data_IF_057324569604
#
_entry.id   IF_057324569604
#
_cell.length_a   1.000
_cell.length_b   1.000
_cell.length_c   1.000
_cell.angle_alpha   90.00
_cell.angle_beta   90.00
_cell.angle_gamma   90.00
#
_symmetry.space_group_name_H-M   'P 1'
#
loop_
_entity.id
_entity.type
_entity.pdbx_description
1 polymer ?
#
# COMPACT_ATOMS: atom_id res chain seq x y z
N UNK A 1 -35.77 48.99 11.70
CA UNK A 1 -34.46 48.36 10.44
C UNK A 1 -34.41 47.07 10.73
N UNK A 2 -35.88 46.19 10.21
CA UNK A 2 -35.54 44.33 10.16
C UNK A 2 -35.41 44.40 9.21
N UNK A 3 -34.72 43.34 8.67
CA UNK A 3 -33.85 42.35 7.60
C UNK A 3 -34.58 41.25 7.27
N UNK A 4 -35.43 41.15 6.64
CA UNK A 4 -36.52 39.66 5.90
C UNK A 4 -34.92 39.28 5.14
N UNK A 5 -35.01 37.83 5.19
CA UNK A 5 -34.33 37.12 4.65
C UNK A 5 -34.70 36.55 3.17
N UNK A 6 -33.79 36.44 2.30
CA UNK A 6 -34.88 36.12 0.76
C UNK A 6 -35.41 34.36 1.39
N UNK A 7 -36.39 34.14 0.64
CA UNK A 7 -36.71 32.70 0.21
C UNK A 7 -36.36 31.98 -0.84
N UNK A 8 -35.58 31.17 -0.56
CA UNK A 8 -34.64 29.72 -1.72
C UNK A 8 -36.01 29.42 -2.28
N UNK A 9 -36.14 30.18 -3.61
CA UNK A 9 -37.30 29.31 -4.78
C UNK A 9 -36.33 27.81 -4.73
N UNK A 10 -36.89 27.09 -4.34
CA UNK A 10 -36.99 25.31 -4.85
C UNK A 10 -37.35 25.51 -6.47
N UNK A 11 -36.43 25.33 -7.19
CA UNK A 11 -37.24 24.82 -8.56
C UNK A 11 -37.86 23.59 -8.43
N UNK A 12 -38.56 23.01 -8.12
CA UNK A 12 -39.06 21.77 -8.39
C UNK A 12 -39.18 21.54 -9.95
N UNK A 13 -38.25 20.66 -10.31
CA UNK A 13 -38.17 20.13 -11.89
C UNK A 13 -39.51 19.31 -12.08
N UNK A 14 -40.33 20.14 -12.73
CA UNK A 14 -41.20 18.77 -13.12
C UNK A 14 -40.95 17.47 -13.87
N UNK A 15 -41.21 16.46 -13.12
CA UNK A 15 -41.11 15.07 -13.63
C UNK A 15 -41.92 15.01 -15.02
N UNK A 16 -41.70 14.80 -16.15
CA UNK A 16 -42.50 14.16 -17.06
C UNK A 16 -43.33 12.71 -16.39
N UNK A 17 -44.19 12.39 -17.52
CA UNK A 17 -44.79 11.62 -17.30
C UNK A 17 -43.82 10.24 -17.39
N UNK A 18 -43.97 9.67 -16.02
CA UNK A 18 -43.04 8.31 -15.32
C UNK A 18 -43.35 7.19 -16.77
N UNK A 19 -42.41 7.06 -17.23
CA UNK A 19 -42.50 6.08 -18.37
C UNK A 19 -43.30 4.72 -17.52
N UNK A 20 -43.61 3.68 -18.39
CA UNK A 20 -44.16 2.72 -17.88
C UNK A 20 -43.03 1.53 -17.29
N UNK A 21 -42.90 0.45 -16.78
CA UNK A 21 -42.63 -0.60 -16.57
C UNK A 21 -42.03 -1.50 -17.87
N UNK A 22 -41.04 -1.77 -17.91
CA UNK A 22 -40.90 -3.03 -19.20
C UNK A 22 -41.02 -3.92 -18.95
N UNK A 23 -41.77 -4.54 -20.08
CA UNK A 23 -41.84 -6.54 -20.08
C UNK A 23 -40.22 -6.90 -20.14
N UNK A 24 -40.20 -7.92 -19.24
CA UNK A 24 -38.99 -8.30 -19.11
C UNK A 24 -38.55 -9.41 -20.21
N UNK A 25 -39.74 -10.01 -20.93
CA UNK A 25 -39.68 -11.50 -21.68
C UNK A 25 -39.15 -10.21 -22.87
N UNK A 26 -39.87 -9.58 -23.55
CA UNK A 26 -39.80 -8.49 -25.14
C UNK A 26 -38.33 -8.30 -25.10
N UNK A 27 -37.89 -7.52 -23.81
CA UNK A 27 -36.79 -6.84 -23.69
C UNK A 27 -35.54 -8.08 -23.33
N UNK A 28 -35.47 -9.16 -22.94
CA UNK A 28 -35.43 -10.76 -23.06
C UNK A 28 -34.66 -10.98 -24.59
N UNK A 29 -35.91 -10.87 -25.04
CA UNK A 29 -36.02 -11.64 -26.92
C UNK A 29 -35.31 -10.38 -27.41
N UNK A 30 -35.26 -9.22 -27.46
CA UNK A 30 -34.36 -8.67 -28.06
C UNK A 30 -33.22 -8.07 -27.92
N UNK A 31 -32.71 -8.36 -26.41
CA UNK A 31 -30.81 -8.43 -26.16
C UNK A 31 -30.51 -9.87 -26.41
N UNK A 32 -31.27 -10.83 -26.96
CA UNK A 32 -31.03 -12.18 -27.54
C UNK A 32 -31.10 -12.17 -28.84
N UNK A 33 -31.60 -11.57 -29.48
CA UNK A 33 -31.78 -11.53 -31.42
C UNK A 33 -30.62 -10.96 -31.98
N UNK A 34 -30.58 -11.44 -33.21
CA UNK A 34 -29.37 -11.33 -33.87
C UNK A 34 -28.33 -10.11 -33.75
N UNK A 35 -29.31 -9.24 -33.68
CA UNK A 35 -29.23 -7.55 -34.17
C UNK A 35 -29.46 -6.90 -33.10
N UNK A 36 -29.02 -6.90 -31.76
CA UNK A 36 -30.39 -6.58 -30.31
C UNK A 36 -30.09 -4.68 -30.19
N UNK A 37 -28.79 -3.98 -30.99
CA UNK A 37 -28.81 -2.28 -31.03
C UNK A 37 -29.82 -1.66 -31.45
N UNK A 38 -30.20 -1.72 -32.62
CA UNK A 38 -31.43 -0.79 -32.94
C UNK A 38 -32.78 -0.87 -32.48
N UNK A 39 -33.52 -2.30 -32.09
CA UNK A 39 -34.51 -2.92 -31.58
C UNK A 39 -34.61 -2.49 -30.13
N UNK A 40 -33.39 -2.54 -29.30
CA UNK A 40 -33.29 -1.97 -27.86
C UNK A 40 -32.99 -0.49 -28.00
N UNK A 41 -32.66 0.54 -28.57
CA UNK A 41 -32.77 1.77 -28.24
C UNK A 41 -34.46 2.63 -28.57
N UNK A 42 -34.82 1.56 -29.66
CA UNK A 42 -36.12 1.98 -29.42
C UNK A 42 -37.23 1.36 -28.38
N UNK A 43 -36.69 0.13 -27.49
CA UNK A 43 -37.66 -0.44 -26.50
C UNK A 43 -37.42 0.72 -24.94
N UNK A 44 -36.30 0.58 -25.03
CA UNK A 44 -35.40 1.57 -24.23
C UNK A 44 -36.58 2.93 -24.16
N UNK A 45 -36.45 3.69 -25.35
CA UNK A 45 -37.16 5.00 -25.61
C UNK A 45 -38.56 4.81 -25.10
N UNK A 46 -39.65 3.76 -25.08
CA UNK A 46 -40.88 3.45 -24.31
C UNK A 46 -40.49 3.68 -23.01
N UNK A 47 -39.98 2.97 -22.25
CA UNK A 47 -40.11 1.95 -20.79
C UNK A 47 -38.80 2.96 -19.89
N UNK A 48 -39.33 2.76 -18.77
CA UNK A 48 -38.63 3.44 -17.92
C UNK A 48 -37.37 2.74 -16.85
N UNK A 49 -37.64 1.78 -15.92
CA UNK A 49 -37.12 0.27 -15.21
C UNK A 49 -37.03 -0.21 -16.53
N UNK A 50 -36.15 -1.24 -16.32
CA UNK A 50 -35.89 -2.16 -17.51
C UNK A 50 -35.39 -3.80 -16.07
N UNK A 51 -35.56 -4.74 -16.21
CA UNK A 51 -35.14 -5.38 -15.62
C UNK A 51 -35.22 -6.99 -16.41
N UNK A 52 -33.77 -7.44 -16.55
CA UNK A 52 -33.47 -8.72 -17.24
C UNK A 52 -32.44 -9.91 -16.19
N UNK A 53 -32.69 -9.60 -15.44
CA UNK A 53 -31.96 -10.65 -14.21
C UNK A 53 -31.48 -11.78 -14.66
N UNK A 54 -30.33 -12.52 -14.62
CA UNK A 54 -29.95 -14.28 -15.10
C UNK A 54 -30.28 -14.19 -16.62
N UNK A 55 -30.52 -13.26 -17.12
CA UNK A 55 -30.26 -13.41 -18.68
C UNK A 55 -28.92 -14.21 -18.66
N UNK A 56 -28.54 -15.17 -20.06
CA UNK A 56 -28.25 -15.43 -21.21
C UNK A 56 -27.82 -14.76 -22.36
N UNK A 57 -26.64 -13.58 -22.17
CA UNK A 57 -25.78 -13.16 -23.33
C UNK A 57 -24.37 -13.26 -23.36
N UNK A 58 -24.14 -14.85 -23.39
CA UNK A 58 -22.94 -14.99 -23.45
C UNK A 58 -22.76 -14.41 -24.88
N UNK A 59 -21.03 -14.26 -25.17
CA UNK A 59 -20.56 -14.42 -26.37
C UNK A 59 -21.07 -13.34 -27.61
N UNK A 60 -22.08 -12.64 -26.77
CA UNK A 60 -23.22 -11.86 -27.89
C UNK A 60 -22.03 -10.32 -28.06
N UNK A 61 -22.44 -9.88 -29.13
CA UNK A 61 -22.11 -8.88 -29.75
C UNK A 61 -23.16 -6.99 -29.41
N UNK A 62 -22.36 -6.94 -28.09
CA UNK A 62 -23.70 -6.01 -27.41
C UNK A 62 -22.82 -4.20 -28.05
N UNK A 63 -21.96 -4.04 -28.60
CA UNK A 63 -21.16 -3.50 -28.73
C UNK A 63 -22.08 -1.68 -28.70
N UNK A 64 -21.66 -0.67 -27.97
CA UNK A 64 -22.26 0.59 -28.26
C UNK A 64 -23.48 0.76 -27.93
N UNK A 65 -23.84 -0.42 -27.19
CA UNK A 65 -25.43 -0.58 -26.64
C UNK A 65 -25.95 0.33 -25.42
N UNK A 66 -27.26 0.56 -25.73
CA UNK A 66 -27.22 2.00 -24.02
C UNK A 66 -28.13 0.59 -22.31
N UNK A 67 -27.21 0.07 -21.94
CA UNK A 67 -27.96 -0.06 -20.79
C UNK A 67 -27.80 0.38 -19.82
N UNK A 68 -27.61 1.72 -19.60
CA UNK A 68 -27.69 2.15 -18.38
C UNK A 68 -28.80 2.13 -17.39
N UNK A 69 -28.58 1.88 -16.21
CA UNK A 69 -30.26 1.83 -15.48
C UNK A 69 -30.94 0.63 -15.28
N UNK A 70 -30.26 -0.65 -16.38
CA UNK A 70 -30.78 -1.99 -16.42
C UNK A 70 -30.50 -2.36 -15.62
N UNK A 71 -31.25 -3.55 -14.33
CA UNK A 71 -31.14 -4.36 -13.98
C UNK A 71 -30.59 -6.09 -14.38
N UNK A 72 -29.13 -5.92 -14.69
CA UNK A 72 -28.95 -7.28 -15.15
C UNK A 72 -28.11 -8.23 -13.57
N UNK A 73 -28.68 -8.28 -12.95
CA UNK A 73 -28.36 -9.11 -11.50
C UNK A 73 -28.29 -10.32 -12.20
N UNK A 74 -26.71 -11.10 -11.92
CA UNK A 74 -26.36 -12.55 -11.42
C UNK A 74 -26.84 -13.07 -13.50
N UNK A 75 -26.95 -11.83 -14.53
CA UNK A 75 -26.70 -11.90 -15.83
C UNK A 75 -25.18 -12.86 -16.45
N UNK A 76 -25.35 -13.74 -16.91
CA UNK A 76 -23.98 -14.12 -17.92
C UNK A 76 -23.89 -13.62 -19.08
N UNK A 77 -22.35 -12.99 -19.34
CA UNK A 77 -21.94 -12.22 -19.78
C UNK A 77 -20.73 -12.47 -20.33
N UNK A 78 -20.62 -14.11 -20.30
CA UNK A 78 -19.31 -14.52 -20.80
C UNK A 78 -18.67 -14.37 -22.10
N UNK A 79 -17.41 -13.69 -22.25
CA UNK A 79 -16.86 -13.43 -23.69
C UNK A 79 -17.97 -12.32 -24.64
N UNK A 80 -19.23 -12.13 -23.98
CA UNK A 80 -19.80 -10.69 -24.26
C UNK A 80 -18.66 -9.58 -25.16
N UNK A 81 -19.21 -8.70 -26.09
CA UNK A 81 -18.57 -7.67 -26.36
C UNK A 81 -19.39 -6.47 -25.99
N UNK A 82 -19.12 -5.66 -25.08
CA UNK A 82 -19.68 -4.17 -24.42
C UNK A 82 -18.50 -3.16 -25.22
N UNK A 83 -17.81 -3.36 -25.82
CA UNK A 83 -16.76 -1.93 -26.67
C UNK A 83 -17.94 -0.72 -26.80
N UNK A 84 -17.77 0.51 -25.90
CA UNK A 84 -18.05 1.59 -26.27
C UNK A 84 -19.79 1.67 -25.59
N UNK A 85 -20.26 0.34 -24.82
CA UNK A 85 -21.63 0.47 -24.00
C UNK A 85 -21.59 1.24 -23.25
N UNK A 86 -22.92 2.04 -23.15
CA UNK A 86 -23.26 2.44 -21.58
C UNK A 86 -24.01 2.01 -20.98
N UNK A 87 -23.27 1.47 -19.41
CA UNK A 87 -23.86 1.01 -18.53
C UNK A 87 -24.01 1.42 -17.32
N UNK A 88 -23.79 3.49 -17.22
CA UNK A 88 -24.17 4.13 -16.64
C UNK A 88 -25.20 3.63 -15.52
N UNK A 89 -25.23 3.42 -14.49
CA UNK A 89 -25.87 2.86 -13.05
C UNK A 89 -26.87 1.75 -13.27
N UNK A 90 -26.61 0.86 -14.24
CA UNK A 90 -26.36 -0.57 -14.26
C UNK A 90 -26.77 -1.24 -12.79
N UNK A 91 -27.35 -2.10 -12.92
CA UNK A 91 -27.00 -3.67 -11.81
C UNK A 91 -26.37 -4.67 -12.21
N UNK A 92 -25.20 -5.01 -12.31
CA UNK A 92 -24.60 -6.55 -12.74
C UNK A 92 -23.82 -6.94 -11.51
N UNK A 93 -24.81 -6.96 -10.38
CA UNK A 93 -24.26 -7.50 -9.02
C UNK A 93 -24.30 -9.06 -9.41
N UNK A 94 -23.58 -9.61 -9.00
CA UNK A 94 -23.46 -11.62 -9.14
C UNK A 94 -23.35 -11.69 -10.57
N UNK A 95 -23.81 -10.73 -11.91
CA UNK A 95 -23.32 -11.27 -13.15
C UNK A 95 -22.10 -12.02 -13.16
N UNK A 96 -21.58 -12.77 -14.17
CA UNK A 96 -20.46 -13.35 -14.48
C UNK A 96 -20.01 -13.06 -15.93
N UNK A 97 -19.07 -11.77 -15.96
CA UNK A 97 -18.41 -10.97 -17.14
C UNK A 97 -17.24 -11.38 -17.98
N UNK A 98 -17.12 -12.83 -17.18
CA UNK A 98 -15.73 -13.54 -17.52
C UNK A 98 -15.10 -13.61 -18.75
N UNK A 99 -14.37 -13.09 -19.79
CA UNK A 99 -13.75 -12.88 -21.24
C UNK A 99 -14.34 -11.64 -21.74
N UNK A 100 -15.27 -10.58 -21.16
CA UNK A 100 -15.89 -9.82 -21.99
C UNK A 100 -14.61 -8.54 -22.15
N UNK A 101 -15.23 -7.93 -23.12
CA UNK A 101 -14.46 -6.85 -23.69
C UNK A 101 -15.29 -5.57 -23.46
N UNK A 102 -14.83 -5.16 -22.49
CA UNK A 102 -15.92 -3.59 -22.22
C UNK A 102 -14.47 -2.03 -21.74
N UNK A 103 -13.99 -2.40 -23.20
CA UNK A 103 -13.13 -1.23 -23.61
C UNK A 103 -14.21 0.21 -24.34
N UNK A 104 -13.64 1.37 -23.25
CA UNK A 104 -14.32 2.70 -23.67
C UNK A 104 -15.38 2.56 -23.00
N UNK A 105 -15.99 1.92 -22.26
CA UNK A 105 -17.17 1.35 -21.94
C UNK A 105 -17.62 2.51 -20.53
N UNK A 106 -18.94 3.37 -20.38
CA UNK A 106 -19.30 3.84 -19.54
C UNK A 106 -19.81 2.90 -18.48
N UNK A 107 -19.22 2.81 -17.24
CA UNK A 107 -19.55 1.88 -16.14
C UNK A 107 -20.03 2.77 -14.93
N UNK A 108 -20.19 4.31 -14.94
CA UNK A 108 -20.29 4.69 -14.05
C UNK A 108 -21.29 4.96 -12.93
N UNK A 109 -21.23 5.04 -11.88
CA UNK A 109 -22.08 4.10 -10.89
C UNK A 109 -22.72 2.90 -11.16
N UNK A 110 -22.41 2.03 -12.18
CA UNK A 110 -22.33 0.58 -12.17
C UNK A 110 -22.11 -0.33 -10.83
N UNK A 111 -23.60 -0.67 -10.68
CA UNK A 111 -23.18 -1.71 -8.87
C UNK A 111 -22.52 -3.42 -9.67
N UNK A 112 -21.36 -3.57 -9.41
CA UNK A 112 -20.50 -4.88 -9.60
C UNK A 112 -20.24 -5.57 -8.43
N UNK A 113 -21.10 -5.43 -7.28
CA UNK A 113 -20.56 -6.34 -6.00
C UNK A 113 -21.14 -7.44 -6.61
N UNK A 114 -19.69 -8.67 -6.04
CA UNK A 114 -19.73 -9.78 -6.35
C UNK A 114 -19.74 -10.20 -7.41
N UNK A 115 -19.43 -9.62 -8.54
CA UNK A 115 -19.52 -9.82 -9.89
C UNK A 115 -18.11 -10.79 -10.14
N UNK A 116 -17.93 -11.53 -10.88
CA UNK A 116 -16.87 -12.36 -12.05
C UNK A 116 -16.55 -11.37 -12.63
N UNK A 117 -15.23 -10.66 -12.82
CA UNK A 117 -14.46 -10.36 -13.59
C UNK A 117 -13.54 -10.85 -14.20
N UNK A 118 -13.09 -11.81 -14.19
CA UNK A 118 -12.20 -12.61 -14.87
C UNK A 118 -11.53 -12.95 -16.07
N UNK A 119 -10.26 -12.29 -16.47
CA UNK A 119 -9.72 -11.66 -18.09
C UNK A 119 -10.96 -10.60 -18.54
N UNK A 120 -11.48 -10.00 -18.01
CA UNK A 120 -12.23 -8.58 -18.16
C UNK A 120 -11.35 -7.88 -18.95
N UNK A 121 -11.60 -7.13 -20.30
CA UNK A 121 -11.03 -6.29 -20.73
C UNK A 121 -11.66 -4.53 -20.19
N UNK A 122 -10.91 -3.89 -19.39
CA UNK A 122 -11.64 -2.76 -19.06
C UNK A 122 -10.81 -1.22 -19.82
N UNK A 123 -9.68 -2.20 -20.46
CA UNK A 123 -8.81 -0.48 -21.47
C UNK A 123 -9.78 0.41 -21.47
N UNK A 124 -9.39 2.13 -20.78
CA UNK A 124 -10.41 3.26 -21.36
C UNK A 124 -11.81 3.46 -20.58
N UNK A 125 -12.11 2.16 -20.24
CA UNK A 125 -14.00 2.36 -19.22
C UNK A 125 -13.86 3.57 -18.54
N UNK A 126 -15.22 4.07 -18.30
CA UNK A 126 -14.89 4.95 -17.01
C UNK A 126 -16.05 4.51 -16.15
N UNK A 127 -15.22 3.49 -15.20
CA UNK A 127 -15.59 2.90 -13.26
C UNK A 127 -15.81 4.17 -12.48
N UNK A 128 -16.02 5.53 -13.09
CA UNK A 128 -16.12 6.30 -11.71
C UNK A 128 -17.22 6.24 -10.79
N UNK A 129 -17.73 6.31 -9.72
CA UNK A 129 -18.52 5.71 -8.68
C UNK A 129 -19.07 4.82 -8.77
N UNK A 130 -18.33 3.45 -9.57
CA UNK A 130 -19.02 2.32 -9.85
C UNK A 130 -18.45 1.27 -8.29
N UNK A 131 -19.53 0.85 -8.02
CA UNK A 131 -19.25 -0.48 -6.77
C UNK A 131 -18.57 -1.55 -7.52
N UNK A 132 -17.56 -1.83 -6.79
CA UNK A 132 -16.52 -3.60 -7.70
C UNK A 132 -15.90 -3.98 -6.31
N UNK A 133 -17.19 -3.82 -5.12
CA UNK A 133 -16.62 -4.27 -3.48
C UNK A 133 -17.02 -5.60 -3.58
N UNK A 134 -15.96 -6.55 -3.54
CA UNK A 134 -15.74 -7.59 -3.34
C UNK A 134 -15.93 -8.93 -4.58
N UNK A 135 -15.72 -7.55 -5.71
CA UNK A 135 -15.94 -8.11 -7.16
C UNK A 135 -14.21 -9.09 -7.14
N UNK A 136 -14.11 -10.11 -8.24
CA UNK A 136 -13.40 -10.80 -8.59
C UNK A 136 -12.48 -10.40 -10.18
N UNK A 137 -11.44 -9.99 -9.69
CA UNK A 137 -10.69 -9.31 -11.03
C UNK A 137 -9.45 -10.38 -10.89
N UNK A 138 -9.45 -11.07 -11.56
CA UNK A 138 -7.95 -12.33 -11.00
C UNK A 138 -7.60 -12.87 -12.42
N UNK A 139 -6.41 -12.70 -12.84
CA UNK A 139 -5.54 -13.51 -13.59
C UNK A 139 -5.50 -15.14 -13.15
N UNK A 140 -5.44 -16.21 -13.81
CA UNK A 140 -5.24 -17.63 -13.16
C UNK A 140 -4.60 -18.11 -14.35
N UNK A 141 -3.51 -17.45 -15.63
CA UNK A 141 -3.08 -18.12 -16.28
C UNK A 141 -1.23 -17.70 -16.27
N UNK A 142 -0.99 -16.36 -14.90
CA UNK A 142 0.04 -15.94 -15.04
C UNK A 142 0.38 -15.50 -16.62
N UNK A 143 -0.28 -15.08 -18.08
CA UNK A 143 0.36 -14.49 -18.58
C UNK A 143 -0.22 -13.42 -19.11
N UNK A 144 0.66 -12.54 -18.79
CA UNK A 144 0.88 -10.99 -18.48
C UNK A 144 0.22 -10.20 -19.85
N UNK A 145 -0.23 -10.67 -20.76
CA UNK A 145 -0.36 -10.22 -22.00
C UNK A 145 -2.01 -10.10 -22.37
N UNK A 146 -2.34 -11.46 -21.79
CA UNK A 146 -4.08 -12.03 -21.55
C UNK A 146 -5.05 -11.51 -20.11
N UNK A 147 -4.48 -11.48 -19.18
CA UNK A 147 -5.15 -11.16 -18.02
C UNK A 147 -6.25 -10.12 -18.09
N UNK A 148 -6.84 -9.67 -16.93
CA UNK A 148 -7.79 -8.51 -16.95
C UNK A 148 -7.07 -6.76 -17.27
N UNK A 149 -7.30 -6.30 -17.17
CA UNK A 149 -6.69 -4.90 -17.77
C UNK A 149 -7.93 -3.52 -17.55
N UNK A 150 -7.25 -3.27 -16.35
CA UNK A 150 -7.25 -2.14 -15.84
C UNK A 150 -6.89 -0.46 -16.49
N UNK A 151 -6.31 -1.02 -17.54
CA UNK A 151 -5.09 0.00 -17.96
C UNK A 151 -5.60 1.21 -18.66
N UNK A 152 -5.53 2.39 -17.88
CA UNK A 152 -6.00 3.99 -18.24
C UNK A 152 -7.31 3.93 -17.91
N UNK A 153 -7.95 2.82 -16.89
CA UNK A 153 -9.35 3.01 -16.74
C UNK A 153 -9.18 4.09 -15.88
N UNK A 154 -10.81 4.78 -15.27
CA UNK A 154 -11.04 6.07 -14.32
C UNK A 154 -11.63 5.38 -13.16
N UNK A 155 -11.12 4.90 -12.46
CA UNK A 155 -11.62 4.65 -10.96
C UNK A 155 -11.98 5.57 -10.16
N UNK A 156 -12.37 6.45 -10.30
CA UNK A 156 -12.09 8.08 -9.55
C UNK A 156 -13.18 7.73 -8.68
N UNK A 157 -13.09 7.99 -7.39
CA UNK A 157 -14.07 7.34 -6.35
C UNK A 157 -15.15 6.36 -6.20
N UNK A 158 -14.28 5.27 -6.96
CA UNK A 158 -15.02 3.90 -7.00
C UNK A 158 -14.86 3.49 -5.98
N UNK A 159 -15.68 2.40 -5.46
CA UNK A 159 -15.34 1.59 -3.96
C UNK A 159 -14.61 -0.03 -4.87
N UNK A 160 -13.67 -0.12 -4.28
CA UNK A 160 -12.98 -1.09 -4.39
C UNK A 160 -12.44 -2.08 -3.00
N UNK A 161 -13.34 -1.89 -2.22
CA UNK A 161 -13.28 -2.23 -0.34
C UNK A 161 -13.26 -3.82 -0.92
N UNK A 162 -12.21 -4.37 -0.48
CA UNK A 162 -11.94 -6.12 -0.47
C UNK A 162 -12.03 -6.35 -2.00
N UNK A 163 -12.02 -5.77 -3.14
CA UNK A 163 -11.99 -5.97 -4.21
C UNK A 163 -10.92 -7.02 -4.29
N UNK A 164 -11.21 -7.59 -5.08
CA UNK A 164 -9.94 -9.06 -5.85
C UNK A 164 -9.23 -8.15 -7.24
N UNK A 165 -7.88 -7.88 -7.29
CA UNK A 165 -7.32 -7.08 -8.56
C UNK A 165 -5.78 -8.12 -8.67
N UNK A 166 -6.08 -9.18 -7.71
CA UNK A 166 -4.62 -10.15 -7.93
C UNK A 166 -4.54 -10.41 -9.34
N UNK A 167 -3.07 -10.30 -9.93
CA UNK A 167 -2.81 -10.16 -11.33
C UNK A 167 -2.69 -9.46 -12.54
N UNK A 168 -3.89 -8.17 -12.29
CA UNK A 168 -4.49 -7.65 -13.06
C UNK A 168 -3.63 -6.08 -13.10
N UNK A 169 -3.58 -6.05 -14.79
CA UNK A 169 -2.41 -4.60 -15.31
C UNK A 169 -3.35 -3.61 -14.58
N UNK A 170 -2.69 -2.38 -14.20
CA UNK A 170 -3.77 -1.22 -13.61
C UNK A 170 -2.54 -0.09 -13.80
N UNK A 171 -1.58 0.06 -15.00
CA UNK A 171 -0.57 0.91 -15.18
C UNK A 171 -1.50 1.78 -15.63
N UNK A 172 -1.43 3.55 -15.35
CA UNK A 172 -2.51 4.77 -15.83
C UNK A 172 -3.46 4.88 -15.62
N UNK A 173 -4.33 3.82 -14.57
CA UNK A 173 -5.60 3.82 -14.01
C UNK A 173 -5.54 4.60 -12.54
N UNK A 174 -6.54 5.71 -13.11
CA UNK A 174 -7.16 6.57 -12.05
C UNK A 174 -7.62 6.04 -10.95
N UNK A 175 -7.20 6.52 -9.87
CA UNK A 175 -7.81 5.85 -8.28
C UNK A 175 -7.83 7.53 -7.25
N UNK A 176 -8.19 8.10 -7.89
CA UNK A 176 -8.45 9.78 -7.33
C UNK A 176 -10.01 9.35 -6.08
N UNK A 177 -9.67 9.43 -4.91
CA UNK A 177 -10.77 9.42 -4.05
C UNK A 177 -11.22 7.83 -3.94
N UNK A 178 -10.58 6.72 -4.60
CA UNK A 178 -11.16 5.89 -4.48
C UNK A 178 -11.14 5.09 -3.39
N UNK A 179 -11.78 4.07 -2.37
CA UNK A 179 -11.93 3.16 -2.11
C UNK A 179 -11.74 1.92 -1.59
N UNK A 180 -9.94 1.59 -1.11
CA UNK A 180 -9.01 1.00 -1.36
C UNK A 180 -8.59 -0.06 0.01
N UNK A 181 -9.75 0.34 1.15
CA UNK A 181 -9.62 -1.28 2.14
C UNK A 181 -9.69 -2.31 2.10
N UNK A 182 -8.78 -2.78 2.46
CA UNK A 182 -8.66 -4.58 2.21
C UNK A 182 -8.63 -5.02 0.41
N UNK A 183 -8.20 -4.59 -0.16
CA UNK A 183 -8.02 -4.79 -1.45
C UNK A 183 -6.65 -5.56 -1.52
N UNK A 184 -7.14 -5.98 -2.62
CA UNK A 184 -6.45 -7.78 -2.98
C UNK A 184 -5.53 -7.58 -4.27
N UNK A 185 -4.05 -7.07 -3.99
CA UNK A 185 -3.67 -7.46 -5.60
C UNK A 185 -2.65 -8.02 -5.49
N UNK A 186 -2.85 -9.18 -5.22
CA UNK A 186 -1.64 -10.12 -5.00
C UNK A 186 -0.51 -10.57 -5.75
N UNK A 187 0.62 -10.47 -5.83
CA UNK A 187 1.29 -10.59 -7.37
C UNK A 187 0.99 -9.98 -8.61
N UNK A 188 0.53 -8.44 -8.46
CA UNK A 188 0.05 -7.93 -9.11
C UNK A 188 1.37 -6.29 -9.76
N UNK A 189 1.33 -5.78 -11.13
CA UNK A 189 2.05 -5.24 -11.34
C UNK A 189 1.40 -3.58 -11.37
N UNK A 190 2.12 -2.99 -10.57
CA UNK A 190 1.61 -1.57 -10.46
C UNK A 190 2.84 -0.34 -11.18
N UNK A 191 2.50 0.66 -11.83
CA UNK A 191 3.72 1.73 -12.50
C UNK A 191 2.83 2.90 -12.43
N UNK A 192 3.50 4.00 -11.45
CA UNK A 192 2.97 5.50 -11.67
C UNK A 192 1.80 5.62 -11.28
N UNK A 193 1.12 4.97 -10.05
CA UNK A 193 0.29 5.89 -9.69
C UNK A 193 0.06 6.06 -8.43
N UNK A 194 -0.74 7.16 -8.44
CA UNK A 194 -1.31 7.72 -7.20
C UNK A 194 -2.26 7.52 -6.06
N UNK A 195 -1.33 7.40 -5.17
CA UNK A 195 -2.41 6.20 -3.88
C UNK A 195 -1.73 7.02 -2.75
N UNK A 196 -1.64 8.59 -3.37
CA UNK A 196 -1.24 9.65 -2.05
C UNK A 196 -2.10 9.87 -1.00
N UNK A 197 -2.29 9.51 0.54
CA UNK A 197 -3.19 9.89 1.44
C UNK A 197 -4.70 8.22 1.57
N UNK A 198 -4.76 7.71 0.24
CA UNK A 198 -5.27 6.94 0.45
C UNK A 198 -5.34 5.64 1.87
N UNK A 199 -6.72 5.29 1.78
CA UNK A 199 -6.76 4.17 2.63
C UNK A 199 -6.98 2.65 2.23
N UNK A 200 -5.61 2.38 2.57
CA UNK A 200 -4.82 0.63 1.95
C UNK A 200 -5.00 -0.05 3.09
N UNK A 201 -5.71 0.32 4.29
CA UNK A 201 -5.68 -0.56 5.32
C UNK A 201 -6.24 -2.05 5.13
N UNK A 202 -5.43 -2.80 5.69
CA UNK A 202 -5.49 -4.54 6.02
C UNK A 202 -5.56 -4.54 3.92
N UNK A 203 -4.65 -3.98 3.22
CA UNK A 203 -4.94 -4.52 1.75
C UNK A 203 -3.60 -5.68 1.73
N UNK A 204 -3.45 -6.19 0.40
CA UNK A 204 -3.23 -7.84 0.07
C UNK A 204 -2.30 -7.41 -1.06
N UNK A 205 -1.09 -7.40 -0.59
CA UNK A 205 -0.19 -7.21 -1.65
C UNK A 205 1.19 -7.94 -2.05
N UNK A 206 0.97 -8.90 -1.37
CA UNK A 206 1.49 -10.00 -1.13
C UNK A 206 2.02 -10.27 -2.62
N UNK A 207 3.62 -10.73 -2.97
CA UNK A 207 4.70 -10.58 -4.07
C UNK A 207 4.29 -9.63 -5.11
N UNK A 208 3.76 -8.13 -5.10
CA UNK A 208 3.87 -7.43 -6.00
C UNK A 208 4.50 -6.57 -6.18
N UNK A 209 4.70 -6.24 -7.33
CA UNK A 209 5.63 -4.65 -7.89
C UNK A 209 5.22 -3.56 -7.78
N UNK A 210 5.59 -2.66 -7.25
CA UNK A 210 5.17 -1.39 -7.38
C UNK A 210 6.43 -0.96 -7.32
N UNK A 211 5.89 0.17 -8.59
CA UNK A 211 7.18 0.72 -9.26
C UNK A 211 6.51 2.39 -9.09
N UNK A 212 7.48 3.52 -8.62
CA UNK A 212 7.05 4.97 -9.34
C UNK A 212 5.73 5.08 -8.44
N UNK A 213 5.16 4.29 -7.68
CA UNK A 213 3.73 4.67 -6.94
C UNK A 213 3.97 5.67 -5.73
N UNK A 214 3.15 6.53 -5.77
CA UNK A 214 2.85 7.78 -4.69
C UNK A 214 1.65 7.04 -3.32
N UNK A 215 2.52 6.87 -2.30
CA UNK A 215 1.95 6.59 -0.90
C UNK A 215 2.01 6.99 -0.21
N UNK A 216 2.77 8.73 -0.19
CA UNK A 216 2.81 9.68 0.48
C UNK A 216 1.54 9.66 1.63
N UNK A 217 2.00 9.58 2.57
CA UNK A 217 0.68 9.94 4.10
C UNK A 217 -0.19 8.69 3.76
N UNK A 218 -0.42 7.43 2.88
CA UNK A 218 -1.33 6.81 3.28
C UNK A 218 -1.28 5.73 4.57
N UNK A 219 -2.29 5.28 4.53
CA UNK A 219 -2.92 4.41 5.32
C UNK A 219 -2.94 2.89 4.97
N UNK A 220 -1.23 2.03 5.28
CA UNK A 220 -1.56 0.84 5.13
C UNK A 220 -0.97 -0.48 6.63
N UNK A 221 -2.25 0.06 7.56
CA UNK A 221 -1.91 -0.62 8.63
C UNK A 221 -2.75 -1.89 8.61
N UNK A 222 -2.41 -2.97 9.26
CA UNK A 222 -2.27 -4.46 9.13
C UNK A 222 -2.37 -5.09 7.44
N UNK A 223 -1.76 -4.02 6.24
CA UNK A 223 -1.52 -4.67 5.39
C UNK A 223 -0.25 -5.74 5.41
N UNK A 224 -0.58 -6.37 4.10
CA UNK A 224 0.52 -7.52 3.80
C UNK A 224 1.08 -7.51 2.74
N UNK A 225 2.38 -6.97 3.01
CA UNK A 225 3.73 -6.49 1.71
C UNK A 225 4.43 -7.59 2.06
N UNK A 226 4.22 -9.01 2.43
CA UNK A 226 5.18 -10.13 2.24
C UNK A 226 5.53 -10.21 0.87
N UNK A 227 7.15 -9.81 0.97
CA UNK A 227 7.87 -10.83 -0.28
C UNK A 227 7.65 -9.16 -1.63
N UNK A 228 7.06 -8.20 -1.35
CA UNK A 228 6.68 -6.94 -1.75
C UNK A 228 7.68 -6.69 -2.72
N UNK A 229 7.96 -6.08 -3.84
CA UNK A 229 8.76 -5.04 -4.22
C UNK A 229 8.40 -3.34 -4.56
N UNK A 230 9.16 -2.44 -3.76
CA UNK A 230 8.69 -1.43 -3.90
C UNK A 230 9.94 -0.95 -4.46
N UNK A 231 9.92 -0.16 -5.52
CA UNK A 231 11.18 0.41 -6.46
C UNK A 231 10.67 1.96 -6.68
N UNK A 232 11.10 2.99 -6.24
CA UNK A 232 11.17 4.44 -6.13
C UNK A 232 9.72 5.28 -6.03
N UNK A 233 9.34 3.94 -4.42
CA UNK A 233 7.76 4.80 -3.84
C UNK A 233 8.42 5.64 -3.02
N UNK A 234 7.33 6.60 -3.25
CA UNK A 234 7.25 7.55 -1.84
C UNK A 234 6.11 7.13 -0.77
N UNK A 235 6.67 7.05 0.10
CA UNK A 235 5.77 6.67 1.28
C UNK A 235 5.45 7.80 2.80
N UNK A 236 6.61 8.53 2.50
CA UNK A 236 6.49 10.03 3.70
C UNK A 236 5.90 9.98 4.24
N UNK A 237 5.58 9.98 5.69
CA UNK A 237 4.20 9.96 6.77
C UNK A 237 3.57 9.06 6.30
N UNK A 238 3.60 7.87 5.60
CA UNK A 238 2.59 6.19 5.31
C UNK A 238 2.49 6.09 7.08
N UNK A 239 1.91 5.20 7.14
CA UNK A 239 1.12 4.47 8.67
C UNK A 239 1.37 3.17 8.21
N UNK A 240 1.98 2.66 8.51
CA UNK A 240 2.46 0.94 8.18
C UNK A 240 2.69 0.22 9.49
N UNK A 241 1.76 0.70 10.32
CA UNK A 241 1.68 -0.06 11.36
C UNK A 241 1.22 -1.43 11.65
N UNK A 242 1.99 -2.35 12.23
CA UNK A 242 1.44 -3.85 12.56
C UNK A 242 1.22 -4.37 10.93
N UNK A 243 2.06 -3.68 9.96
CA UNK A 243 2.09 -4.66 8.58
C UNK A 243 2.83 -6.13 8.44
N UNK A 244 2.54 -6.88 7.54
CA UNK A 244 3.43 -8.34 7.50
C UNK A 244 4.09 -7.61 6.17
N UNK A 245 5.44 -7.55 6.94
CA UNK A 245 6.52 -7.03 5.54
C UNK A 245 7.69 -8.05 5.23
N UNK A 246 7.41 -9.25 5.85
CA UNK A 246 8.33 -10.16 6.17
C UNK A 246 9.06 -10.39 4.40
N UNK A 247 10.60 -10.54 4.31
CA UNK A 247 11.12 -10.99 2.63
C UNK A 247 11.09 -8.92 1.74
N UNK A 248 10.36 -8.29 2.26
CA UNK A 248 9.62 -7.31 1.66
C UNK A 248 10.86 -6.28 1.20
N UNK A 249 10.84 -5.62 0.09
CA UNK A 249 12.32 -5.01 -0.45
C UNK A 249 11.82 -3.86 -1.19
N UNK A 250 12.22 -3.13 -0.29
CA UNK A 250 12.09 -1.43 -1.10
C UNK A 250 13.96 -1.05 -1.26
N UNK A 251 13.66 -0.36 -2.05
CA UNK A 251 14.68 0.08 -2.77
C UNK A 251 14.08 1.78 -3.84
N UNK A 252 15.19 2.02 -2.88
CA UNK A 252 14.91 3.68 -3.37
C UNK A 252 14.09 4.71 -2.86
N UNK A 253 13.34 4.12 -1.42
CA UNK A 253 12.15 4.61 -1.18
C UNK A 253 12.33 5.77 -0.20
N UNK A 254 11.39 6.73 -0.47
CA UNK A 254 11.69 7.97 0.57
C UNK A 254 10.58 7.26 1.59
N UNK A 255 11.11 6.96 2.89
CA UNK A 255 10.35 6.50 3.88
C UNK A 255 10.20 7.53 4.99
N UNK A 256 10.86 8.79 4.99
CA UNK A 256 10.52 9.43 6.12
C UNK A 256 9.55 9.97 6.75
N UNK A 257 9.42 9.74 8.19
CA UNK A 257 8.24 9.76 8.78
C UNK A 257 7.38 8.89 8.99
N UNK A 258 7.70 8.00 7.96
CA UNK A 258 6.63 6.62 8.57
C UNK A 258 6.96 5.78 9.62
N UNK A 259 5.56 5.41 10.09
CA UNK A 259 5.18 4.72 11.05
C UNK A 259 4.87 3.40 11.15
N UNK A 260 6.39 2.26 11.22
CA UNK A 260 6.44 0.59 11.47
C UNK A 260 6.13 0.02 11.89
N UNK A 261 5.58 1.25 13.45
CA UNK A 261 5.68 0.26 14.71
C UNK A 261 4.46 -1.22 14.75
N UNK A 262 5.51 -2.04 15.42
CA UNK A 262 4.68 -3.66 15.70
C UNK A 262 5.01 -4.18 14.46
N UNK A 263 5.05 -3.50 13.46
CA UNK A 263 5.50 -4.53 12.29
C UNK A 263 6.05 -5.65 12.27
N UNK A 264 6.35 -6.72 11.40
CA UNK A 264 7.00 -7.85 11.11
C UNK A 264 7.95 -7.26 9.77
N UNK A 265 8.91 -7.51 9.67
CA UNK A 265 10.11 -6.90 8.66
C UNK A 265 11.18 -8.02 8.80
N UNK A 266 11.29 -9.50 9.22
CA UNK A 266 12.21 -10.04 8.65
C UNK A 266 12.67 -10.81 7.76
N UNK A 267 14.17 -10.36 7.76
CA UNK A 267 14.64 -9.77 6.56
C UNK A 267 14.16 -9.28 5.11
N UNK A 268 13.36 -8.12 5.56
CA UNK A 268 13.17 -7.28 4.59
C UNK A 268 14.45 -6.60 4.81
N UNK A 269 14.71 -5.82 3.22
CA UNK A 269 15.62 -5.17 2.45
C UNK A 269 15.31 -3.66 2.26
N UNK A 270 16.43 -3.00 2.65
CA UNK A 270 16.09 -1.34 2.52
C UNK A 270 17.49 -0.88 1.91
N UNK A 271 17.31 -0.71 0.70
CA UNK A 271 18.58 -0.80 -0.03
C UNK A 271 18.56 0.59 -0.37
N UNK A 272 19.37 2.19 -0.15
CA UNK A 272 19.43 3.11 -0.19
C UNK A 272 17.99 4.00 -0.05
N UNK A 273 17.30 3.41 0.91
CA UNK A 273 16.24 4.18 1.53
C UNK A 273 16.63 5.33 2.62
N UNK A 274 15.72 6.27 2.37
CA UNK A 274 15.94 7.48 3.37
C UNK A 274 14.53 7.16 4.21
N UNK A 275 15.21 6.97 5.52
CA UNK A 275 13.95 6.62 6.70
C UNK A 275 14.71 7.45 7.96
N UNK A 276 15.10 8.57 7.42
CA UNK A 276 15.02 9.80 8.77
C UNK A 276 13.46 9.93 9.28
N UNK A 277 13.75 10.18 10.92
CA UNK A 277 12.80 9.83 11.67
C UNK A 277 11.20 9.12 11.85
N UNK A 278 11.96 7.87 10.76
CA UNK A 278 10.91 6.63 11.14
C UNK A 278 10.72 6.12 12.45
N UNK A 279 9.65 5.09 12.84
CA UNK A 279 9.25 4.73 13.61
C UNK A 279 9.48 3.22 13.72
N UNK A 280 10.10 2.50 15.03
CA UNK A 280 9.90 1.07 14.45
C UNK A 280 9.63 0.59 15.82
N UNK A 281 9.49 1.43 16.68
CA UNK A 281 8.99 0.83 18.35
C UNK A 281 7.83 -0.47 17.96
N UNK A 282 8.58 -1.18 18.69
CA UNK A 282 8.22 -3.23 18.59
C UNK A 282 8.84 -3.68 17.40
N UNK A 283 8.88 -3.28 16.63
CA UNK A 283 9.48 -3.80 15.13
C UNK A 283 10.30 -5.11 15.14
N UNK A 284 9.58 -6.32 14.41
CA UNK A 284 10.07 -7.46 14.06
C UNK A 284 10.90 -7.14 12.97
N UNK A 285 12.33 -6.73 13.03
CA UNK A 285 13.74 -6.82 12.09
C UNK A 285 14.41 -7.53 12.21
N UNK A 286 14.27 -8.84 12.40
CA UNK A 286 15.65 -9.76 12.48
C UNK A 286 15.93 -10.34 11.16
N UNK A 287 17.30 -9.99 10.51
CA UNK A 287 17.91 -10.14 9.69
C UNK A 287 17.40 -9.76 8.64
N UNK A 288 17.05 -8.86 8.77
CA UNK A 288 16.77 -7.33 7.79
C UNK A 288 18.20 -6.60 7.21
N UNK A 289 18.17 -6.35 5.78
CA UNK A 289 19.02 -5.48 5.08
C UNK A 289 19.06 -4.13 4.65
N UNK A 290 19.72 -3.31 5.63
CA UNK A 290 20.06 -1.99 6.01
C UNK A 290 21.15 -1.45 4.63
N UNK A 291 22.21 -2.33 5.17
CA UNK A 291 23.04 -2.00 4.09
C UNK A 291 23.27 -3.75 2.62
N UNK A 292 24.07 -2.58 1.48
CA UNK A 292 24.53 -3.92 0.65
C UNK A 292 24.63 -2.82 -0.58
N UNK A 293 24.66 -1.66 -1.07
CA UNK A 293 25.10 -0.92 -2.10
C UNK A 293 25.54 0.33 -1.44
N UNK A 294 26.15 1.32 -2.76
CA UNK A 294 26.69 2.95 -2.28
C UNK A 294 26.01 3.91 -1.70
N UNK A 295 24.77 3.52 -1.28
CA UNK A 295 24.11 4.66 -0.54
C UNK A 295 23.32 3.79 0.98
N UNK A 296 23.91 4.14 2.05
CA UNK A 296 23.45 3.65 3.30
C UNK A 296 22.24 3.60 3.38
N UNK A 297 21.26 3.10 4.63
CA UNK A 297 19.69 3.06 4.91
C UNK A 297 20.04 4.98 5.82
N UNK A 298 19.24 5.46 5.95
CA UNK A 298 19.61 7.30 6.96
C UNK A 298 18.31 6.53 7.93
N UNK A 299 18.74 6.28 8.90
CA UNK A 299 17.28 6.49 10.11
C UNK A 299 18.08 7.74 11.29
N UNK A 300 18.40 8.42 10.73
CA UNK A 300 18.97 9.35 11.53
C UNK A 300 17.51 10.11 12.49
N UNK A 301 17.60 10.14 14.13
CA UNK A 301 16.91 10.35 14.68
C UNK A 301 15.64 9.86 14.68
N UNK A 302 15.62 8.48 14.09
CA UNK A 302 14.63 7.40 14.09
C UNK A 302 14.49 7.05 15.36
N UNK A 303 12.65 6.31 15.79
CA UNK A 303 12.27 5.96 16.89
C UNK A 303 12.77 3.84 16.68
N UNK A 304 13.79 3.23 17.11
CA UNK A 304 13.88 2.34 17.04
C UNK A 304 13.49 1.90 18.55
N UNK A 305 12.93 1.91 19.70
CA UNK A 305 12.36 1.08 20.53
C UNK A 305 11.91 0.32 20.77
N UNK A 306 12.86 -1.15 21.30
CA UNK A 306 12.36 -2.05 21.20
C UNK A 306 12.38 -2.97 20.29
N UNK A 307 13.08 -2.27 19.17
CA UNK A 307 13.37 -3.35 17.65
C UNK A 307 13.72 -4.57 18.06
N UNK A 308 13.70 -5.38 17.01
CA UNK A 308 14.48 -6.53 17.00
C UNK A 308 15.28 -6.89 16.22
N UNK A 309 16.31 -6.40 15.92
CA UNK A 309 17.30 -6.30 14.79
C UNK A 309 18.58 -7.68 15.09
N UNK A 310 18.19 -8.69 15.71
CA UNK A 310 18.85 -9.74 15.71
C UNK A 310 19.58 -9.91 14.62
N UNK A 311 20.70 -10.20 14.16
CA UNK A 311 21.14 -10.74 12.97
C UNK A 311 21.30 -9.94 12.08
N UNK A 312 20.88 -8.72 11.83
CA UNK A 312 20.68 -7.47 10.93
C UNK A 312 22.03 -7.49 10.43
N UNK A 313 21.91 -7.16 8.82
CA UNK A 313 23.18 -6.57 7.89
C UNK A 313 22.96 -5.04 7.63
N UNK A 314 23.28 -4.35 8.37
CA UNK A 314 23.77 -2.80 8.80
C UNK A 314 25.25 -1.96 8.75
N UNK A 315 25.79 -2.60 8.04
CA UNK A 315 27.20 -2.13 8.04
C UNK A 315 27.29 -0.55 7.28
N UNK A 316 27.73 0.46 7.78
CA UNK A 316 27.64 2.31 7.71
C UNK A 316 26.30 2.47 7.82
N UNK A 317 25.28 2.08 8.48
CA UNK A 317 24.18 2.57 8.98
C UNK A 317 24.18 4.13 9.47
N UNK A 318 23.34 4.67 9.39
CA UNK A 318 23.28 6.63 10.06
C UNK A 318 22.18 6.09 11.19
N UNK A 319 22.48 6.21 12.57
CA UNK A 319 21.87 6.74 13.71
C UNK A 319 21.66 7.53 14.34
N UNK A 320 22.31 8.46 14.16
CA UNK A 320 22.76 9.85 14.21
C UNK A 320 21.41 10.27 15.02
N UNK A 321 21.71 11.06 16.55
CA UNK A 321 20.40 10.40 17.28
C UNK A 321 19.18 10.20 17.05
N UNK A 322 19.62 9.09 17.05
CA UNK A 322 18.08 7.61 16.93
C UNK A 322 17.95 7.05 18.04
N UNK A 323 16.56 6.70 18.79
CA UNK A 323 16.46 6.11 20.26
C UNK A 323 16.56 4.63 19.84
N UNK A 324 17.32 4.06 20.42
CA UNK A 324 17.53 2.62 20.23
C UNK A 324 17.10 2.19 21.80
N UNK A 325 16.80 2.72 22.33
CA UNK A 325 16.46 2.18 24.17
C UNK A 325 15.63 0.45 23.95
N UNK A 326 16.01 -0.01 25.00
CA UNK A 326 15.98 -1.77 24.63
C UNK A 326 15.60 -2.20 23.38
N UNK A 327 16.36 -2.21 22.74
CA UNK A 327 16.82 -2.77 20.94
C UNK A 327 17.27 -4.02 21.18
N UNK A 328 17.05 -4.89 20.36
CA UNK A 328 18.09 -5.80 20.87
C UNK A 328 18.84 -6.11 19.12
N UNK A 329 20.21 -5.69 19.19
CA UNK A 329 20.79 -5.76 18.15
C UNK A 329 21.99 -6.70 18.17
N UNK A 330 21.47 -7.94 19.07
CA UNK A 330 22.88 -9.11 19.26
C UNK A 330 22.73 -9.79 17.86
N UNK A 331 24.29 -9.65 17.70
CA UNK A 331 25.08 -9.98 16.22
C UNK A 331 24.54 -9.52 15.23
N UNK A 332 23.73 -8.21 15.44
CA UNK A 332 23.98 -7.12 14.28
C UNK A 332 25.71 -6.79 13.58
N UNK A 333 25.59 -6.58 12.20
CA UNK A 333 26.71 -6.15 11.77
C UNK A 333 26.35 -4.90 11.48
N UNK A 334 27.01 -4.15 12.48
CA UNK A 334 27.04 -2.62 12.20
C UNK A 334 28.61 -1.99 11.98
N UNK A 335 29.37 -2.68 11.32
CA UNK A 335 30.52 -1.83 11.09
C UNK A 335 30.64 -0.70 10.79
N UNK A 336 31.52 0.06 10.45
CA UNK A 336 31.37 1.95 9.90
C UNK A 336 30.12 2.46 10.34
N UNK A 337 29.16 2.04 11.11
CA UNK A 337 28.02 2.42 11.16
C UNK A 337 27.84 3.94 12.24
N UNK A 338 27.51 5.22 12.13
CA UNK A 338 27.49 5.84 12.68
C UNK A 338 26.15 6.26 13.80
N UNK A 339 26.80 5.98 15.12
CA UNK A 339 25.59 6.22 16.73
C UNK A 339 26.04 7.68 17.54
N UNK A 340 26.29 9.21 16.73
CA UNK A 340 26.46 9.62 17.55
C UNK A 340 25.69 10.37 17.52
N UNK A 341 25.33 10.72 19.27
CA UNK A 341 24.30 11.08 19.93
C UNK A 341 23.11 10.11 20.21
N UNK A 342 23.39 8.87 19.44
CA UNK A 342 22.13 7.53 20.06
C UNK A 342 21.94 7.35 21.11
N UNK A 343 20.84 7.17 21.68
CA UNK A 343 20.71 6.46 22.85
C UNK A 343 20.13 4.58 23.05
N UNK A 344 21.67 4.33 23.36
CA UNK A 344 21.14 3.19 23.53
C UNK A 344 21.34 2.91 25.10
N UNK A 345 20.72 2.81 25.90
CA UNK A 345 19.88 2.76 27.60
C UNK A 345 19.17 1.59 27.19
N UNK A 346 19.70 0.17 28.14
CA UNK A 346 19.34 -0.86 27.80
C UNK A 346 19.24 -1.57 26.54
N UNK A 347 20.00 -1.19 25.69
CA UNK A 347 19.92 -1.88 24.55
C UNK A 347 20.78 -3.39 24.76
N UNK A 348 21.04 -4.20 23.82
CA UNK A 348 21.83 -5.78 23.92
C UNK A 348 22.23 -5.89 22.52
N UNK A 349 23.80 -4.93 22.84
CA UNK A 349 24.66 -5.40 21.18
C UNK A 349 25.48 -6.40 21.48
N UNK A 350 25.25 -7.66 22.26
CA UNK A 350 25.40 -8.84 22.43
C UNK A 350 25.99 -9.48 21.14
N UNK A 351 27.64 -9.91 21.01
CA UNK A 351 28.22 -10.48 19.40
C UNK A 351 27.91 -9.29 18.38
N UNK A 352 27.49 -8.16 18.61
CA UNK A 352 27.40 -6.94 17.44
C UNK A 352 28.84 -6.83 17.02
N UNK A 353 28.92 -6.47 15.53
CA UNK A 353 30.36 -6.45 15.00
C UNK A 353 30.46 -4.85 14.70
N UNK A 354 31.15 -4.00 15.81
CA UNK A 354 31.34 -3.08 15.78
C UNK A 354 32.66 -2.02 15.29
N UNK A 355 33.25 -2.96 14.71
CA UNK A 355 34.82 -2.87 14.16
C UNK A 355 34.32 -1.10 13.12
N UNK A 356 35.10 -0.30 13.58
CA UNK A 356 35.35 1.24 12.90
C UNK A 356 33.73 2.18 13.02
N UNK A 357 32.83 1.37 14.03
CA UNK A 357 31.73 2.42 14.34
C UNK A 357 31.59 3.49 14.87
N UNK A 358 31.39 4.76 14.64
CA UNK A 358 31.44 5.74 15.61
C UNK A 358 30.41 6.02 17.12
N UNK A 359 31.18 6.04 17.96
CA UNK A 359 30.47 5.83 19.27
C UNK A 359 30.20 7.31 19.77
N UNK A 360 30.80 8.04 19.67
CA UNK A 360 31.06 9.36 20.30
C UNK A 360 29.73 9.97 20.53
N UNK A 361 29.53 10.38 21.87
CA UNK A 361 28.24 10.75 22.59
C UNK A 361 27.15 9.74 22.61
N UNK A 362 27.04 8.50 22.32
CA UNK A 362 26.42 7.67 22.83
C UNK A 362 25.84 7.73 24.21
N UNK A 363 24.51 8.01 24.42
CA UNK A 363 24.09 7.52 25.49
C UNK A 363 23.82 6.36 25.56
N UNK A 364 24.39 5.48 27.14
CA UNK A 364 24.21 4.32 27.53
C UNK A 364 23.92 3.94 28.94
N UNK A 365 24.03 2.98 29.29
CA UNK A 365 23.70 3.01 31.09
C UNK A 365 24.57 1.19 31.46
N UNK A 366 24.14 1.05 32.89
CA UNK A 366 24.98 -0.52 33.50
C UNK A 366 24.23 -1.21 32.77
N UNK A 367 22.62 -1.05 32.19
CA UNK A 367 21.74 -2.54 31.27
C UNK A 367 22.13 -2.33 29.95
N UNK A 368 22.61 -1.02 29.47
CA UNK A 368 23.69 -1.65 28.08
C UNK A 368 24.33 -2.74 27.80
N UNK A 369 24.24 -3.67 26.87
CA UNK A 369 25.22 -4.85 26.87
C UNK A 369 25.94 -4.66 25.32
N UNK A 370 27.19 -4.57 26.03
CA UNK A 370 28.49 -4.60 24.41
C UNK A 370 28.83 -5.67 24.23
N UNK A 371 29.65 -5.76 23.08
CA UNK A 371 30.10 -7.17 22.75
C UNK A 371 31.50 -7.35 23.61
N UNK A 372 31.66 -8.64 23.42
CA UNK A 372 33.20 -8.79 24.52
C UNK A 372 34.27 -8.63 24.33
N UNK A 373 34.20 -8.17 23.40
CA UNK A 373 35.73 -7.36 22.42
C UNK A 373 35.71 -5.75 22.54
N UNK A 374 34.82 -5.16 23.37
CA UNK A 374 34.70 -3.73 23.78
C UNK A 374 34.74 -4.07 25.46
N UNK A 375 36.08 -3.70 25.85
CA UNK A 375 36.01 -3.15 27.20
C UNK A 375 35.85 -2.50 27.49
N UNK A 376 35.23 -1.80 29.11
CA UNK A 376 35.31 -0.38 29.73
C UNK A 376 36.09 1.09 29.58
N UNK A 377 37.19 0.25 28.90
CA UNK A 377 38.46 1.59 29.31
C UNK A 377 38.03 2.10 27.49
N UNK A 378 38.02 0.56 26.73
CA UNK A 378 38.15 1.13 24.84
C UNK A 378 36.60 1.62 25.02
N UNK A 379 35.63 1.58 26.10
CA UNK A 379 34.33 2.26 25.47
C UNK A 379 34.38 3.47 25.90
N UNK A 380 34.76 3.48 26.90
CA UNK A 380 34.57 5.13 27.84
C UNK A 380 36.05 5.86 26.55
N UNK A 381 36.74 5.24 25.91
CA UNK A 381 37.60 6.28 24.67
C UNK A 381 36.76 6.65 23.48
N UNK A 382 36.01 5.25 22.92
CA UNK A 382 35.02 5.88 21.90
C UNK A 382 33.90 6.62 21.88
N UNK A 383 33.15 6.33 23.66
CA UNK A 383 32.07 7.42 23.77
C UNK A 383 32.29 8.88 23.50
N UNK A 384 33.66 9.17 24.66
CA UNK A 384 34.63 10.25 24.92
C UNK A 384 35.72 10.82 24.50
N UNK A 385 36.17 10.62 23.23
CA UNK A 385 37.40 10.51 22.77
C UNK A 385 37.59 11.99 22.59
N UNK A 386 37.22 12.99 23.92
CA UNK A 386 37.90 14.40 23.80
C UNK A 386 38.09 14.44 25.70
N UNK A 387 37.84 13.21 26.19
CA UNK A 387 38.00 13.42 27.97
C UNK A 387 39.18 13.39 28.19
N UNK A 388 40.10 14.03 29.33
CA UNK A 388 41.40 13.44 29.19
C UNK A 388 41.31 12.57 30.44
N UNK A 389 42.32 11.12 30.07
CA UNK A 389 43.09 10.24 30.67
C UNK A 389 42.10 10.45 32.71
N UNK A 390 41.64 9.44 33.36
CA UNK A 390 41.48 10.02 34.23
C UNK A 390 42.75 9.56 35.23
N UNK A 391 43.49 10.67 35.42
CA UNK A 391 44.84 10.57 36.92
C UNK A 391 44.42 10.74 38.25
N UNK A 392 44.01 9.80 38.17
CA UNK A 392 43.93 9.30 39.85
C UNK A 392 44.90 7.82 40.23
N UNK A 393 46.08 7.98 39.22
CA UNK A 393 46.60 7.05 40.56
C UNK A 393 47.40 7.73 42.12
N UNK A 394 46.81 6.63 42.81
CA UNK A 394 47.40 7.05 44.22
C UNK A 394 48.10 7.94 44.62
N UNK A 395 48.27 8.66 45.43
CA UNK A 395 49.16 9.74 45.66
C UNK A 395 48.95 9.58 47.72
N UNK A 396 49.18 8.34 48.16
CA UNK A 396 49.74 8.06 49.67
C UNK A 396 50.14 6.77 49.72
N UNK A 397 51.74 7.70 50.06
CA UNK A 397 52.72 6.79 50.72
C UNK A 397 54.07 8.19 50.09
N UNK A 398 54.49 8.22 51.46
CA UNK A 398 54.81 7.82 52.90
C UNK A 398 55.28 9.07 53.40
N UNK A 399 54.93 9.72 54.56
CA UNK A 399 55.82 10.74 55.17
C UNK A 399 56.33 10.38 56.67
N UNK A 400 57.20 9.29 56.84
CA UNK A 400 57.73 9.25 57.83
C UNK A 400 58.58 9.85 58.13
N UNK A 401 58.85 11.08 58.72
CA UNK A 401 60.45 11.42 59.60
C UNK A 401 60.71 10.64 60.31
N UNK A 402 61.96 10.30 59.88
CA UNK A 402 63.12 9.64 61.00
C UNK A 402 64.47 10.09 60.83
N UNK A 403 64.67 11.51 61.28
CA UNK A 403 66.56 12.16 61.57
C UNK A 403 66.25 11.59 63.22
N UNK A 404 67.52 11.15 63.67
CA UNK A 404 68.09 10.70 65.13
C UNK A 404 69.61 12.00 64.83
#
# INVERSE_FOLDING_TARGET
>A
MTSAKPAKKTSKKASGPKKPRADSTEAAQILTSREPVAAWAEFRARYGQIQVRSLDLNERDLAGIDLSGVDLGNAKLKGANLSGANLSGATLRKADLSGAVVREANLRGTNLVDSTLVRVDFQGADLREANLGASKLIDLDHNAAAGPSLEGANLGQADLRAAILSGTRINGANFEDAKLAGLVMRRAAAHGLDWSRRDLTAAELVGSRLEEVDLQGAVLNGADLESTHLTDVTLGQAKLLKIKGDYAQFRRCALVDCDFSGASLKAAMFFSCDLQRARFIEAGMRQCYLSKQLIEADLTAADLRWAQMTGASAQRIVLVNADLRNADLNGAELQHASFAGADLRAASLQLALLSGAELAGVNHDASTVWPKQIDQAELRRRVAPDEPPDDSSDDSSDDSSDED
#
